data_IF_546510029143
#
_entry.id   IF_546510029143
#
_cell.length_a   1.000
_cell.length_b   1.000
_cell.length_c   1.000
_cell.angle_alpha   90.00
_cell.angle_beta   90.00
_cell.angle_gamma   90.00
#
_symmetry.space_group_name_H-M   'P 1'
#
loop_
_entity.id
_entity.type
_entity.pdbx_description
1 polymer ?
#
# COMPACT_ATOMS: atom_id res chain seq x y z
N UNK A 1 -29.92 21.08 17.37
CA UNK A 1 -28.72 20.35 16.16
C UNK A 1 -27.33 21.03 16.45
N UNK A 2 -26.64 21.16 17.15
CA UNK A 2 -25.47 21.40 17.46
C UNK A 2 -24.16 21.29 16.34
N UNK A 3 -23.88 22.45 15.81
CA UNK A 3 -22.67 22.38 14.19
C UNK A 3 -21.76 22.63 15.36
N UNK A 4 -20.62 21.28 14.98
CA UNK A 4 -19.38 21.28 15.91
C UNK A 4 -18.75 22.04 14.85
N UNK A 5 -17.90 23.64 14.56
CA UNK A 5 -17.31 24.13 13.95
C UNK A 5 -15.86 23.27 14.19
N UNK A 6 -15.56 22.84 13.35
CA UNK A 6 -13.44 22.59 13.68
C UNK A 6 -12.38 23.60 13.60
N UNK A 7 -12.06 24.53 13.56
CA UNK A 7 -10.85 25.55 13.69
C UNK A 7 -10.01 24.68 12.96
N UNK A 8 -9.53 25.57 11.91
CA UNK A 8 -8.39 25.11 11.11
C UNK A 8 -6.95 25.77 11.93
N UNK A 9 -6.13 25.17 12.32
CA UNK A 9 -4.97 26.06 13.01
C UNK A 9 -3.99 26.93 11.68
N UNK A 10 -3.66 27.61 11.74
CA UNK A 10 -2.62 28.94 10.91
C UNK A 10 -1.49 28.68 11.89
N UNK A 11 -0.60 28.01 10.89
CA UNK A 11 1.26 27.64 11.24
C UNK A 11 1.90 29.09 10.55
N UNK A 12 1.43 30.15 11.14
CA UNK A 12 2.77 31.73 11.00
C UNK A 12 4.25 31.58 11.51
N UNK A 13 5.16 30.83 10.65
CA UNK A 13 5.94 30.90 11.34
C UNK A 13 7.17 32.52 10.53
N UNK A 14 7.28 33.37 10.97
CA UNK A 14 8.02 34.40 10.75
C UNK A 14 9.24 34.59 11.31
N UNK A 15 10.40 34.95 11.62
CA UNK A 15 11.54 35.81 11.62
C UNK A 15 12.56 35.66 11.19
N UNK A 16 13.48 35.72 10.04
CA UNK A 16 14.08 37.17 10.48
C UNK A 16 15.53 36.65 10.74
N UNK A 17 17.16 37.07 10.20
CA UNK A 17 17.50 37.94 9.16
C UNK A 17 19.21 37.53 9.77
N UNK A 18 19.68 37.56 8.69
CA UNK A 18 20.91 38.41 8.66
C UNK A 18 21.67 38.63 7.25
N UNK A 19 22.04 40.02 7.00
CA UNK A 19 22.75 40.56 5.45
C UNK A 19 24.28 40.14 5.67
N UNK A 20 24.45 40.27 4.18
CA UNK A 20 25.36 41.06 3.50
C UNK A 20 26.26 40.33 2.55
N UNK A 21 25.43 40.66 1.17
CA UNK A 21 26.47 41.96 0.56
C UNK A 21 26.99 41.86 -0.67
N UNK A 22 26.40 41.89 -2.02
CA UNK A 22 27.02 42.18 -3.67
C UNK A 22 26.58 42.08 -4.39
N UNK A 23 26.40 42.53 -5.90
CA UNK A 23 26.42 43.77 -6.21
C UNK A 23 26.32 43.62 -8.31
N UNK A 24 25.72 45.11 -8.28
CA UNK A 24 25.94 45.61 -9.70
C UNK A 24 24.92 44.77 -10.29
N UNK A 25 23.94 46.19 -10.89
CA UNK A 25 22.72 45.82 -11.61
C UNK A 25 23.46 45.84 -13.05
N UNK A 26 22.03 45.04 -13.59
CA UNK A 26 22.20 45.02 -15.61
C UNK A 26 20.84 45.04 -15.54
N UNK A 27 20.38 46.15 -16.07
CA UNK A 27 19.08 46.27 -16.51
C UNK A 27 18.69 45.09 -18.17
N UNK A 28 18.47 44.00 -18.27
CA UNK A 28 18.20 43.44 -19.23
C UNK A 28 16.38 43.57 -19.33
N UNK A 29 15.97 43.92 -19.90
CA UNK A 29 14.51 44.28 -20.45
C UNK A 29 13.61 43.03 -21.34
N UNK A 30 13.55 41.82 -19.90
CA UNK A 30 13.36 40.68 -20.55
C UNK A 30 11.22 40.48 -20.63
N UNK A 31 11.20 40.55 -21.83
CA UNK A 31 9.73 40.21 -22.58
C UNK A 31 9.06 39.28 -21.46
N UNK A 32 8.37 39.91 -20.62
CA UNK A 32 7.38 38.98 -19.79
C UNK A 32 6.22 38.68 -20.91
N UNK A 33 5.91 37.61 -21.81
CA UNK A 33 5.24 36.76 -22.15
C UNK A 33 4.29 36.52 -20.95
N UNK A 34 3.23 37.06 -20.71
CA UNK A 34 1.75 36.97 -19.97
C UNK A 34 1.41 35.38 -19.93
N UNK A 35 2.04 34.49 -19.55
CA UNK A 35 1.00 33.14 -20.06
C UNK A 35 0.11 33.28 -18.97
N UNK A 36 -0.93 33.79 -19.29
CA UNK A 36 -2.71 33.85 -19.07
C UNK A 36 -3.20 32.14 -18.80
N UNK A 37 -2.38 31.28 -18.13
CA UNK A 37 -2.44 30.18 -17.39
C UNK A 37 -3.63 30.32 -15.96
N UNK A 38 -4.86 30.95 -16.51
CA UNK A 38 -5.66 30.47 -15.72
C UNK A 38 -5.89 28.94 -15.23
N UNK A 39 -5.12 27.86 -15.51
CA UNK A 39 -5.19 26.58 -15.03
C UNK A 39 -6.35 26.64 -13.71
N UNK A 40 -7.36 26.47 -14.46
CA UNK A 40 -8.84 26.10 -12.96
C UNK A 40 -8.67 25.03 -12.36
N UNK A 41 -7.73 24.63 -11.93
CA UNK A 41 -7.45 23.18 -10.95
C UNK A 41 -8.88 22.88 -10.26
N UNK A 42 -10.03 22.08 -11.17
CA UNK A 42 -11.17 21.99 -10.45
C UNK A 42 -10.77 20.06 -9.71
N UNK A 43 -10.76 20.62 -8.02
CA UNK A 43 -10.48 19.22 -7.71
C UNK A 43 -11.51 18.42 -7.89
N UNK A 44 -11.40 17.27 -8.83
CA UNK A 44 -12.20 16.08 -8.81
C UNK A 44 -12.14 15.78 -7.73
N UNK A 45 -13.89 15.20 -7.39
CA UNK A 45 -14.51 14.24 -6.30
C UNK A 45 -13.16 13.13 -6.25
N UNK A 46 -13.37 12.63 -4.97
CA UNK A 46 -12.81 10.87 -5.12
C UNK A 46 -13.20 9.97 -5.87
N UNK A 47 -14.30 10.04 -5.79
CA UNK A 47 -15.43 9.34 -6.81
C UNK A 47 -14.91 9.33 -8.35
N UNK A 48 -14.54 10.60 -8.79
CA UNK A 48 -14.39 10.85 -10.29
C UNK A 48 -13.43 10.18 -10.38
N UNK A 49 -11.94 10.68 -9.46
CA UNK A 49 -10.56 10.20 -9.78
C UNK A 49 -11.13 8.32 -9.68
N UNK A 50 -11.55 7.64 -9.10
CA UNK A 50 -11.75 6.42 -9.06
C UNK A 50 -12.40 5.90 -10.22
N UNK A 51 -13.50 6.66 -10.72
CA UNK A 51 -13.92 6.06 -12.08
C UNK A 51 -13.24 6.79 -13.16
N UNK A 52 -12.15 7.63 -13.09
CA UNK A 52 -11.18 7.51 -14.09
C UNK A 52 -10.09 6.30 -13.73
N UNK A 53 -9.77 6.45 -12.72
CA UNK A 53 -8.53 5.15 -12.64
C UNK A 53 -9.31 3.48 -13.28
N UNK A 54 -10.22 3.44 -13.07
CA UNK A 54 -10.98 1.98 -13.29
C UNK A 54 -11.49 2.32 -14.82
N UNK A 55 -11.98 3.28 -15.74
CA UNK A 55 -11.77 3.15 -16.81
C UNK A 55 -10.89 2.74 -18.01
N UNK A 56 -9.68 3.37 -16.98
CA UNK A 56 -8.03 3.45 -17.71
C UNK A 56 -7.89 1.67 -17.70
N UNK A 57 -7.96 1.11 -16.50
CA UNK A 57 -7.76 -0.38 -15.83
C UNK A 57 -8.54 -1.13 -16.75
N UNK A 58 -10.08 -0.73 -16.86
CA UNK A 58 -10.40 -2.02 -17.78
C UNK A 58 -10.91 -2.00 -19.27
N UNK A 59 -9.84 -0.94 -19.81
CA UNK A 59 -9.37 -1.53 -21.45
C UNK A 59 -9.24 -3.07 -21.71
N UNK A 60 -9.80 -3.09 -22.44
CA UNK A 60 -9.76 -4.83 -23.05
C UNK A 60 -8.36 -4.61 -23.91
N UNK A 61 -7.49 -4.09 -24.69
CA UNK A 61 -6.39 -4.32 -25.40
C UNK A 61 -5.49 -4.65 -24.81
N UNK A 62 -5.35 -4.81 -23.24
CA UNK A 62 -4.54 -5.23 -22.42
C UNK A 62 -4.52 -6.92 -22.34
N UNK A 63 -3.42 -8.18 -22.84
CA UNK A 63 -3.80 -8.92 -21.98
C UNK A 63 -3.37 -8.85 -20.49
N UNK A 64 -4.09 -9.42 -19.72
CA UNK A 64 -4.13 -9.69 -18.61
C UNK A 64 -3.85 -10.96 -17.90
N UNK A 65 -3.56 -11.68 -16.25
CA UNK A 65 -3.26 -12.89 -15.87
C UNK A 65 -4.91 -13.24 -15.64
N UNK A 66 -4.92 -14.54 -15.54
CA UNK A 66 -6.52 -14.89 -15.40
C UNK A 66 -6.24 -15.71 -14.09
N UNK A 67 -7.55 -15.61 -12.89
CA UNK A 67 -6.99 -15.87 -11.62
C UNK A 67 -7.22 -17.78 -11.64
N UNK A 68 -6.74 -18.23 -11.32
CA UNK A 68 -6.66 -19.80 -10.80
C UNK A 68 -8.14 -19.97 -10.56
N UNK A 69 -8.81 -19.45 -9.20
CA UNK A 69 -9.87 -19.20 -8.56
C UNK A 69 -10.89 -19.29 -9.39
N UNK A 70 -11.28 -17.94 -9.95
CA UNK A 70 -12.52 -18.23 -10.60
C UNK A 70 -12.68 -17.91 -11.78
N UNK A 71 -11.29 -18.05 -12.57
CA UNK A 71 -11.13 -17.99 -13.81
C UNK A 71 -11.40 -16.77 -14.75
N UNK A 72 -11.55 -15.69 -13.58
CA UNK A 72 -11.98 -13.94 -14.25
C UNK A 72 -10.11 -13.21 -14.94
N UNK A 73 -10.47 -12.70 -15.56
CA UNK A 73 -9.15 -11.73 -15.44
C UNK A 73 -9.30 -10.71 -14.37
N UNK A 74 -7.94 -10.61 -14.27
CA UNK A 74 -7.54 -10.02 -12.88
C UNK A 74 -7.24 -8.28 -13.44
N UNK A 75 -8.16 -7.07 -13.24
CA UNK A 75 -8.43 -5.91 -13.65
C UNK A 75 -6.98 -5.38 -12.87
N UNK A 76 -7.00 -5.37 -12.08
CA UNK A 76 -5.90 -4.81 -10.87
C UNK A 76 -5.17 -5.48 -9.90
N UNK A 77 -3.87 -5.76 -11.18
CA UNK A 77 -2.59 -6.35 -10.84
C UNK A 77 -2.46 -6.29 -9.07
N UNK A 78 -2.76 -4.76 -8.52
CA UNK A 78 -1.47 -4.46 -7.36
C UNK A 78 -2.50 -4.86 -6.54
N UNK A 79 -3.66 -4.84 -6.73
CA UNK A 79 -4.66 -6.06 -5.29
C UNK A 79 -4.44 -7.22 -5.77
N UNK A 80 -3.62 -8.27 -6.62
CA UNK A 80 -3.47 -9.61 -6.44
C UNK A 80 -2.38 -10.01 -5.56
N UNK A 81 -2.82 -11.34 -5.78
CA UNK A 81 -1.63 -12.16 -4.77
C UNK A 81 -1.70 -13.10 -5.25
N UNK A 82 -0.48 -13.67 -5.11
CA UNK A 82 0.20 -14.66 -5.48
C UNK A 82 -0.41 -16.13 -4.76
N UNK A 83 -1.03 -17.35 -5.78
CA UNK A 83 -1.86 -18.22 -5.12
C UNK A 83 -0.66 -19.07 -5.11
N UNK A 84 -0.68 -19.95 -3.68
CA UNK A 84 0.06 -20.75 -3.13
C UNK A 84 0.39 -22.06 -3.75
N UNK A 85 -0.96 -22.86 -4.24
CA UNK A 85 -0.71 -24.09 -4.92
C UNK A 85 -0.40 -24.24 -6.29
N UNK A 86 -0.76 -22.67 -7.57
CA UNK A 86 -0.96 -22.49 -8.71
C UNK A 86 0.67 -21.79 -8.98
N UNK A 87 0.86 -20.91 -7.81
CA UNK A 87 2.27 -19.54 -8.04
C UNK A 87 1.63 -18.49 -8.73
N UNK A 88 0.37 -18.83 -9.84
CA UNK A 88 -0.26 -17.69 -10.59
C UNK A 88 -0.72 -16.37 -9.48
N UNK A 89 -0.96 -15.35 -10.11
CA UNK A 89 -1.92 -14.44 -9.53
C UNK A 89 -3.72 -14.82 -9.62
N UNK A 90 -3.96 -14.30 -8.34
CA UNK A 90 -5.48 -15.01 -7.53
C UNK A 90 -6.22 -13.35 -7.32
N UNK A 91 -6.97 -12.71 -7.69
CA UNK A 91 -7.86 -11.95 -6.85
C UNK A 91 -8.04 -11.94 -5.24
N UNK A 92 -7.78 -10.67 -4.56
CA UNK A 92 -7.66 -10.86 -3.24
C UNK A 92 -8.75 -11.41 -2.92
N UNK A 93 -10.08 -11.44 -2.95
CA UNK A 93 -11.18 -11.80 -2.51
C UNK A 93 -11.23 -13.44 -2.56
N UNK A 94 -10.78 -13.65 -3.62
CA UNK A 94 -11.05 -15.48 -4.03
C UNK A 94 -9.98 -15.87 -3.05
N UNK A 95 -8.87 -15.34 -2.40
CA UNK A 95 -8.26 -15.94 -1.77
C UNK A 95 -8.28 -15.88 -0.40
N UNK A 96 -9.03 -14.60 0.11
CA UNK A 96 -10.02 -14.71 1.44
C UNK A 96 -10.91 -15.57 1.55
N UNK A 97 -11.83 -15.70 0.46
CA UNK A 97 -12.85 -17.07 -0.33
C UNK A 97 -12.24 -18.78 0.70
N UNK A 98 -11.14 -18.84 0.02
CA UNK A 98 -10.04 -20.01 -0.04
C UNK A 98 -9.85 -20.34 1.48
N UNK A 99 -9.07 -19.15 2.07
CA UNK A 99 -8.83 -19.25 3.74
C UNK A 99 -9.80 -19.50 4.61
N UNK A 100 -11.06 -18.74 4.36
CA UNK A 100 -12.38 -18.77 5.07
C UNK A 100 -12.89 -19.53 5.07
N UNK A 101 -12.90 -20.86 3.77
CA UNK A 101 -13.15 -22.22 3.78
C UNK A 101 -12.61 -23.05 4.19
N UNK A 102 -11.23 -23.16 3.97
CA UNK A 102 -9.73 -23.99 4.83
C UNK A 102 -10.45 -24.00 6.47
N UNK A 103 -10.60 -22.53 6.94
CA UNK A 103 -10.27 -22.85 8.42
C UNK A 103 -11.88 -22.35 8.41
N UNK A 104 -12.73 -23.08 7.99
CA UNK A 104 -14.36 -22.81 8.84
C UNK A 104 -14.35 -23.45 10.54
N UNK A 105 -13.80 -25.05 10.17
CA UNK A 105 -14.03 -25.70 11.24
C UNK A 105 -12.84 -24.82 12.93
N UNK A 106 -12.28 -24.29 11.92
CA UNK A 106 -11.31 -23.57 13.15
C UNK A 106 -12.13 -22.12 13.97
N UNK A 107 -12.99 -21.50 13.02
CA UNK A 107 -13.77 -20.26 13.25
C UNK A 107 -14.63 -20.56 14.03
N UNK A 108 -14.81 -19.52 15.30
CA UNK A 108 -15.69 -19.31 15.79
C UNK A 108 -16.81 -18.12 15.39
N UNK A 109 -18.38 -18.24 15.97
CA UNK A 109 -19.20 -16.93 15.12
C UNK A 109 -18.75 -15.32 15.17
N UNK A 110 -17.71 -15.26 16.34
CA UNK A 110 -17.38 -14.07 16.36
C UNK A 110 -15.65 -13.37 15.42
N UNK A 111 -15.51 -14.35 14.83
CA UNK A 111 -14.15 -14.24 14.29
C UNK A 111 -14.05 -13.67 13.11
N UNK A 112 -13.49 -12.64 12.65
CA UNK A 112 -13.26 -12.09 11.63
C UNK A 112 -11.52 -12.41 10.88
N UNK A 113 -11.91 -12.56 10.00
CA UNK A 113 -10.06 -12.91 8.61
C UNK A 113 -9.97 -11.38 8.25
N UNK A 114 -8.61 -11.14 8.96
CA UNK A 114 -8.32 -10.01 8.30
C UNK A 114 -6.89 -9.96 7.87
N UNK A 115 -6.61 -9.40 6.59
CA UNK A 115 -5.08 -9.10 5.64
C UNK A 115 -4.21 -8.29 6.81
N UNK A 116 -3.40 -8.70 7.19
CA UNK A 116 -1.91 -8.31 7.84
C UNK A 116 -0.77 -7.71 7.24
N UNK A 117 -0.97 -7.86 6.03
CA UNK A 117 0.13 -7.80 4.97
C UNK A 117 0.71 -8.59 4.51
N UNK A 118 1.74 -8.02 3.24
CA UNK A 118 2.98 -8.79 3.10
C UNK A 118 2.54 -10.52 2.81
N UNK A 119 1.16 -10.49 2.39
CA UNK A 119 0.58 -11.99 2.18
C UNK A 119 0.73 -13.06 2.82
N UNK A 120 0.73 -12.05 4.84
CA UNK A 120 -0.02 -12.87 5.66
C UNK A 120 -1.80 -12.44 6.12
N UNK A 121 -2.72 -13.34 6.59
CA UNK A 121 -3.78 -13.48 6.81
C UNK A 121 -3.92 -13.93 8.26
N UNK A 122 -4.87 -13.09 9.12
CA UNK A 122 -5.15 -12.97 10.32
C UNK A 122 -6.54 -13.93 10.94
N UNK A 123 -6.74 -14.28 11.92
CA UNK A 123 -8.16 -14.35 12.36
C UNK A 123 -7.96 -13.64 13.58
N UNK A 124 -9.17 -12.90 13.82
CA UNK A 124 -9.39 -12.14 14.61
C UNK A 124 -10.56 -12.20 15.51
N UNK A 125 -10.78 -11.97 17.02
CA UNK A 125 -11.64 -12.15 18.13
C UNK A 125 -11.84 -10.61 18.53
N UNK A 126 -12.61 -10.20 18.33
CA UNK A 126 -13.16 -9.09 19.04
C UNK A 126 -13.65 -9.44 20.43
N UNK A 127 -13.31 -9.05 21.93
CA UNK A 127 -13.64 -8.79 22.55
C UNK A 127 -13.90 -7.87 23.62
N UNK A 128 -15.17 -7.94 24.10
CA UNK A 128 -15.71 -6.51 24.59
C UNK A 128 -14.91 -6.62 25.89
N UNK A 129 -14.60 -5.88 26.75
CA UNK A 129 -14.02 -5.12 28.24
C UNK A 129 -14.35 -3.96 28.36
N UNK A 130 -16.35 -4.34 28.98
CA UNK A 130 -16.86 -3.06 29.66
C UNK A 130 -17.25 -2.09 28.12
N UNK A 131 -16.41 -0.72 28.33
CA UNK A 131 -16.94 0.18 27.65
C UNK A 131 -15.81 0.04 26.09
N UNK A 132 -14.64 -0.51 26.23
CA UNK A 132 -13.39 -0.95 25.18
C UNK A 132 -14.05 -1.75 24.82
N UNK A 133 -13.91 -1.78 23.00
CA UNK A 133 -13.09 -3.42 22.25
C UNK A 133 -12.08 -2.91 22.04
N UNK A 134 -11.34 -4.64 22.35
CA UNK A 134 -10.05 -5.02 22.40
C UNK A 134 -9.64 -5.86 20.97
N UNK A 135 -9.26 -6.11 20.24
CA UNK A 135 -8.99 -6.76 19.09
C UNK A 135 -7.88 -8.35 19.55
N UNK A 136 -7.96 -9.07 19.06
CA UNK A 136 -6.99 -10.29 19.52
C UNK A 136 -6.68 -11.04 18.35
N UNK A 137 -5.70 -11.09 17.84
CA UNK A 137 -5.52 -12.05 16.41
C UNK A 137 -5.04 -13.39 17.13
N UNK A 138 -6.04 -14.24 16.70
CA UNK A 138 -5.85 -15.60 17.24
C UNK A 138 -5.18 -17.16 16.58
N UNK A 139 -5.17 -16.63 15.29
CA UNK A 139 -4.27 -17.03 14.56
C UNK A 139 -3.67 -16.38 13.42
N UNK A 140 -2.49 -16.62 12.94
CA UNK A 140 -1.32 -16.05 11.74
C UNK A 140 -1.79 -17.24 10.77
N UNK A 141 -2.39 -16.66 9.76
CA UNK A 141 -2.02 -17.79 8.23
C UNK A 141 -1.48 -16.94 7.39
N UNK A 142 0.18 -17.75 7.06
CA UNK A 142 1.18 -17.08 6.29
C UNK A 142 0.70 -18.09 4.33
N UNK A 143 0.43 -17.04 3.36
CA UNK A 143 -0.50 -17.62 2.72
C UNK A 143 0.62 -17.52 1.59
N UNK A 144 1.66 -16.33 1.72
CA UNK A 144 2.72 -16.03 0.25
C UNK A 144 3.83 -16.73 0.97
N UNK A 145 4.37 -17.84 0.87
CA UNK A 145 5.64 -18.02 1.08
C UNK A 145 6.89 -17.65 0.52
N UNK A 146 7.26 -16.40 0.95
CA UNK A 146 8.17 -15.99 -0.05
C UNK A 146 9.58 -16.96 0.98
N UNK A 147 10.08 -17.47 -0.07
CA UNK A 147 11.75 -18.27 0.27
C UNK A 147 12.14 -17.25 0.70
N UNK A 148 12.76 -16.81 2.09
CA UNK A 148 13.68 -16.14 2.21
C UNK A 148 15.05 -16.60 1.78
N UNK A 149 15.19 -15.75 0.79
CA UNK A 149 16.84 -16.11 0.04
C UNK A 149 17.95 -16.35 1.17
N UNK A 150 17.92 -17.83 1.71
CA UNK A 150 19.52 -17.87 2.45
C UNK A 150 20.49 -16.57 1.68
N UNK A 151 20.69 -15.69 2.48
CA UNK A 151 21.75 -15.03 2.75
C UNK A 151 23.19 -16.41 2.43
N UNK A 152 23.78 -16.75 0.93
CA UNK A 152 24.97 -17.55 1.80
C UNK A 152 25.90 -17.37 1.96
N UNK A 153 26.29 -17.59 2.95
CA UNK A 153 27.73 -16.68 3.84
C UNK A 153 28.82 -17.22 2.83
N UNK A 154 29.33 -15.61 2.18
CA UNK A 154 30.79 -15.74 1.52
C UNK A 154 31.85 -16.29 2.27
N UNK A 155 31.79 -17.41 3.07
CA UNK A 155 32.91 -17.52 3.87
C UNK A 155 33.85 -17.96 2.81
N UNK A 156 35.26 -17.77 2.73
CA UNK A 156 35.86 -17.71 1.92
C UNK A 156 36.60 -18.94 2.62
N UNK A 157 37.10 -20.00 1.70
CA UNK A 157 38.10 -21.40 2.05
C UNK A 157 38.93 -21.36 2.85
N UNK A 158 39.76 -19.46 2.57
CA UNK A 158 41.28 -19.65 2.95
C UNK A 158 42.45 -19.72 3.45
N UNK A 159 41.54 -19.33 5.28
CA UNK A 159 42.27 -19.31 6.10
C UNK A 159 43.01 -20.12 6.81
N UNK A 160 41.87 -21.14 6.49
CA UNK A 160 42.89 -22.72 7.51
C UNK A 160 44.33 -23.10 7.60
N UNK A 161 45.43 -22.59 6.56
CA UNK A 161 46.36 -23.30 6.60
C UNK A 161 47.37 -22.62 6.66
N UNK A 162 47.17 -21.34 7.83
CA UNK A 162 48.42 -20.29 8.08
C UNK A 162 48.43 -20.56 9.68
N UNK A 163 48.29 -20.94 10.28
CA UNK A 163 47.98 -22.33 11.66
C UNK A 163 48.42 -22.96 11.81
N UNK A 164 49.10 -23.72 11.17
CA UNK A 164 49.97 -24.96 11.07
C UNK A 164 51.41 -25.35 10.39
N UNK A 165 51.99 -23.95 11.13
CA UNK A 165 53.51 -24.45 11.62
C UNK A 165 53.80 -23.82 12.56
#
# INVERSE_FOLDING_TARGET
MSEKKFKKFNNNNNKENNKKFCGKKNKTKFYKKKYNNQYKYQEKSIEEYEKNYLKKRMREEIERPICPICNEPIYIIEEAIRHNASGELAHFECILNEIKENNISDMEEEDKIVYLGSGTFGIIQERQNGKNTRFFVRKRINYENRKVKKIEDDADPEEEDLFNV
#
